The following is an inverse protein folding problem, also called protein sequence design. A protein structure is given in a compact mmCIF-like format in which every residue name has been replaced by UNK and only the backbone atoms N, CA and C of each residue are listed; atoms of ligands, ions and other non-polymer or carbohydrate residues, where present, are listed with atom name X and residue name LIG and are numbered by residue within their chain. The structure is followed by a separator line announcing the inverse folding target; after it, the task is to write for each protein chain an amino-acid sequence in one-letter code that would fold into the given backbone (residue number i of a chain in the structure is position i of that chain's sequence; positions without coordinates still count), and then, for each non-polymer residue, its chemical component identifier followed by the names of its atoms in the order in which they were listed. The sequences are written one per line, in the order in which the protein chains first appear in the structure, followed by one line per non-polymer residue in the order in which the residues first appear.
data_IF_412182240347
#
_entry.id   IF_412182240347
#
_cell.length_a   1.000
_cell.length_b   1.000
_cell.length_c   1.000
_cell.angle_alpha   90.00
_cell.angle_beta   90.00
_cell.angle_gamma   90.00
#
_symmetry.space_group_name_H-M   'P 1'
#
loop_
_entity.id
_entity.type
_entity.pdbx_description
1 polymer ?
#
# COMPACT_ATOMS: atom_id res chain seq x y z
N UNK A 1 12.64 48.19 57.07
CA UNK A 1 12.55 46.91 57.82
C UNK A 1 12.83 45.34 56.82
N UNK A 2 13.83 44.98 56.10
CA UNK A 2 13.85 43.79 56.22
C UNK A 2 13.07 42.54 55.90
N UNK A 3 13.73 42.12 54.76
CA UNK A 3 12.40 40.66 54.23
C UNK A 3 12.76 39.92 55.17
N UNK A 4 11.28 39.22 54.98
CA UNK A 4 11.26 37.84 55.95
C UNK A 4 10.67 36.77 54.29
N UNK A 5 11.36 36.63 53.51
CA UNK A 5 11.14 35.45 52.42
C UNK A 5 12.10 34.59 53.03
N UNK A 6 11.80 33.55 53.91
CA UNK A 6 12.49 32.16 54.31
C UNK A 6 11.25 31.90 55.47
N UNK A 7 10.41 30.33 55.19
CA UNK A 7 11.29 29.13 54.30
C UNK A 7 9.97 28.55 54.51
N UNK A 8 9.35 28.49 53.28
CA UNK A 8 8.65 26.73 52.86
C UNK A 8 9.53 26.53 51.52
N UNK A 9 10.35 25.73 52.28
CA UNK A 9 11.00 24.58 51.42
C UNK A 9 10.11 24.34 50.33
N UNK A 10 10.53 24.57 48.80
CA UNK A 10 9.40 24.12 47.91
C UNK A 10 9.91 22.53 47.38
N UNK A 11 10.95 21.44 48.48
CA UNK A 11 11.42 20.62 47.69
C UNK A 11 10.61 19.39 47.87
N UNK A 12 8.87 19.85 48.07
CA UNK A 12 8.32 18.62 47.98
C UNK A 12 7.88 18.87 46.94
N UNK A 13 7.11 20.20 46.25
CA UNK A 13 6.95 20.24 45.23
C UNK A 13 7.68 20.41 43.76
N UNK A 14 9.20 20.46 44.29
CA UNK A 14 10.38 20.32 43.07
C UNK A 14 10.52 18.66 42.77
N UNK A 15 10.22 17.94 44.00
CA UNK A 15 10.15 16.20 44.13
C UNK A 15 9.27 15.82 42.98
N UNK A 16 7.76 16.60 43.19
CA UNK A 16 6.64 16.16 42.89
C UNK A 16 6.81 16.17 41.30
N UNK A 17 7.58 17.66 40.60
CA UNK A 17 7.29 17.98 39.29
C UNK A 17 8.63 16.92 38.61
N UNK A 18 9.45 16.62 39.52
CA UNK A 18 10.63 16.01 38.88
C UNK A 18 10.21 14.54 38.70
N UNK A 19 9.35 13.71 39.83
CA UNK A 19 8.43 13.06 39.36
C UNK A 19 7.71 12.54 38.21
N UNK A 20 6.62 13.47 37.81
CA UNK A 20 6.49 13.48 36.63
C UNK A 20 7.26 13.66 35.57
N UNK A 21 8.30 14.53 35.40
CA UNK A 21 9.12 14.30 34.30
C UNK A 21 9.91 13.19 34.35
N UNK A 22 9.99 12.13 35.11
CA UNK A 22 10.67 10.88 34.71
C UNK A 22 9.78 10.04 34.22
N UNK A 23 8.50 10.29 33.95
CA UNK A 23 7.19 8.88 33.78
C UNK A 23 7.35 9.14 31.90
N UNK A 24 8.29 9.61 31.34
CA UNK A 24 8.29 9.84 29.91
C UNK A 24 9.72 9.10 29.46
N UNK A 25 9.92 8.45 30.11
CA UNK A 25 10.98 7.32 29.10
C UNK A 25 10.42 6.35 28.67
N UNK A 26 10.38 6.79 27.14
CA UNK A 26 9.92 5.37 25.97
C UNK A 26 10.48 4.06 26.52
N UNK A 27 10.33 2.86 26.44
CA UNK A 27 10.90 1.29 26.57
C UNK A 27 11.99 1.59 25.40
N UNK A 28 13.05 0.77 26.63
CA UNK A 28 14.45 0.87 25.10
C UNK A 28 13.65 -0.75 24.35
N UNK A 29 13.18 0.03 22.72
CA UNK A 29 13.32 -1.05 22.06
C UNK A 29 14.20 -1.75 21.79
N UNK A 30 14.94 -2.79 21.34
CA UNK A 30 15.67 -3.88 20.38
C UNK A 30 15.64 -2.90 19.06
N UNK A 31 16.69 -3.03 18.60
CA UNK A 31 16.87 -2.38 16.97
C UNK A 31 16.15 -3.28 16.02
N UNK A 32 15.04 -2.44 15.24
CA UNK A 32 14.49 -3.92 14.10
C UNK A 32 15.37 -5.05 12.94
N UNK A 33 15.00 -6.02 13.20
CA UNK A 33 15.71 -6.70 12.53
C UNK A 33 16.10 -6.15 10.96
N UNK A 34 17.43 -6.61 10.75
CA UNK A 34 18.45 -6.06 9.33
C UNK A 34 17.03 -6.34 8.07
N UNK A 35 16.80 -5.74 7.25
CA UNK A 35 15.80 -6.36 6.32
C UNK A 35 16.82 -7.46 5.70
N UNK A 36 16.36 -8.81 5.37
CA UNK A 36 16.55 -9.40 4.34
C UNK A 36 16.42 -9.56 3.56
N UNK A 37 17.30 -9.10 2.52
CA UNK A 37 16.61 -9.20 1.06
C UNK A 37 15.75 -10.31 0.64
N UNK A 38 14.60 -10.11 0.79
CA UNK A 38 13.91 -10.86 -0.11
C UNK A 38 13.64 -11.55 -1.94
N UNK A 39 14.35 -12.87 -1.93
CA UNK A 39 14.15 -13.18 -3.45
C UNK A 39 13.35 -12.08 -4.13
N UNK A 40 13.55 -11.04 -4.82
CA UNK A 40 12.68 -10.19 -6.15
C UNK A 40 12.48 -11.30 -7.29
N UNK A 41 11.15 -11.84 -6.99
CA UNK A 41 10.99 -12.50 -8.29
C UNK A 41 10.98 -11.30 -9.52
N UNK A 42 11.58 -11.61 -10.79
CA UNK A 42 11.78 -10.71 -11.77
C UNK A 42 10.17 -10.69 -12.82
N UNK A 43 9.30 -10.40 -11.69
CA UNK A 43 8.33 -9.69 -12.88
C UNK A 43 8.24 -8.76 -13.76
N UNK A 44 7.56 -8.83 -14.88
CA UNK A 44 7.43 -7.28 -15.49
C UNK A 44 7.00 -5.96 -14.75
N UNK A 45 7.83 -5.19 -14.66
CA UNK A 45 6.95 -3.79 -14.36
C UNK A 45 5.53 -4.01 -14.52
N UNK A 46 4.91 -3.40 -13.57
CA UNK A 46 3.18 -3.95 -13.36
C UNK A 46 2.93 -2.83 -14.99
N UNK A 47 3.16 -1.51 -14.98
CA UNK A 47 2.94 -0.87 -15.96
C UNK A 47 2.94 -1.29 -17.46
N UNK A 48 3.54 -2.26 -17.88
CA UNK A 48 4.07 -2.77 -18.79
C UNK A 48 2.75 -3.95 -18.92
N UNK A 49 2.28 -4.73 -17.83
CA UNK A 49 1.42 -5.78 -17.49
C UNK A 49 0.52 -4.75 -17.68
N UNK A 50 0.01 -4.19 -17.34
CA UNK A 50 -1.17 -3.21 -17.15
C UNK A 50 -1.51 -2.69 -18.75
N UNK A 51 -0.70 -2.31 -19.47
CA UNK A 51 -0.92 -1.32 -20.78
C UNK A 51 -1.05 -2.88 -21.70
N UNK A 52 -0.45 -4.01 -21.99
CA UNK A 52 -0.35 -5.38 -22.19
C UNK A 52 -1.81 -6.04 -22.23
N UNK A 53 -2.50 -5.83 -20.68
CA UNK A 53 -4.02 -6.07 -20.70
C UNK A 53 -5.00 -5.58 -21.18
N UNK A 54 -4.61 -4.18 -21.49
CA UNK A 54 -5.38 -3.09 -21.74
C UNK A 54 -5.67 -3.16 -23.52
N UNK A 55 -4.05 -2.93 -23.89
CA UNK A 55 -3.90 -3.25 -25.11
C UNK A 55 -4.62 -4.82 -25.67
N UNK A 56 -4.56 -5.33 -25.57
CA UNK A 56 -5.48 -6.93 -25.75
C UNK A 56 -6.93 -6.45 -25.29
N UNK A 57 -7.54 -5.93 -24.50
CA UNK A 57 -8.72 -5.64 -24.32
C UNK A 57 -9.36 -4.72 -25.57
N UNK A 58 -8.59 -3.79 -26.20
CA UNK A 58 -8.80 -3.35 -27.36
C UNK A 58 -9.26 -4.01 -28.35
N UNK A 59 -7.98 -4.54 -28.60
CA UNK A 59 -8.46 -6.25 -29.90
C UNK A 59 -9.65 -6.67 -29.54
N UNK A 60 -10.41 -7.15 -28.27
CA UNK A 60 -11.02 -8.03 -27.80
C UNK A 60 -10.29 -9.55 -28.02
N UNK A 61 -9.33 -9.48 -27.24
CA UNK A 61 -8.27 -10.57 -27.47
C UNK A 61 -8.56 -11.04 -25.60
N UNK A 62 -9.59 -11.76 -25.56
CA UNK A 62 -10.08 -12.39 -24.07
C UNK A 62 -9.09 -13.35 -23.84
N UNK A 63 -8.50 -14.07 -24.86
CA UNK A 63 -7.68 -14.90 -24.15
C UNK A 63 -6.34 -14.92 -23.86
N UNK A 64 -5.98 -13.45 -24.45
CA UNK A 64 -4.19 -12.81 -23.97
C UNK A 64 -4.63 -11.84 -22.87
N UNK A 65 -5.89 -11.32 -22.68
CA UNK A 65 -5.75 -10.89 -21.37
C UNK A 65 -6.15 -11.80 -20.50
N UNK A 66 -6.53 -12.75 -20.40
CA UNK A 66 -6.50 -14.20 -19.06
C UNK A 66 -5.39 -14.82 -18.91
N UNK A 67 -4.69 -14.58 -20.17
CA UNK A 67 -3.07 -14.99 -19.93
C UNK A 67 -2.06 -13.75 -18.75
N UNK A 68 -2.66 -12.62 -18.70
CA UNK A 68 -2.04 -11.95 -18.25
C UNK A 68 -2.34 -11.47 -16.52
N UNK A 69 -3.14 -12.71 -16.64
CA UNK A 69 -3.79 -12.85 -15.03
C UNK A 69 -2.53 -13.65 -14.03
N UNK A 70 -2.60 -13.51 -12.85
CA UNK A 70 -2.21 -14.35 -11.96
C UNK A 70 -2.16 -15.79 -11.73
N UNK A 71 -1.57 -15.82 -11.36
CA UNK A 71 -1.95 -17.38 -11.27
C UNK A 71 -2.94 -17.71 -10.35
N UNK A 72 -3.39 -17.23 -9.70
CA UNK A 72 -4.26 -16.90 -8.29
C UNK A 72 -5.74 -16.88 -9.01
N UNK A 73 -5.93 -16.10 -9.98
CA UNK A 73 -6.85 -15.38 -10.36
C UNK A 73 -7.65 -16.90 -11.59
N UNK A 74 -6.24 -17.12 -12.47
CA UNK A 74 -6.35 -18.31 -13.25
C UNK A 74 -7.36 -19.58 -12.65
N UNK A 75 -6.23 -19.50 -11.49
CA UNK A 75 -7.21 -21.57 -10.45
C UNK A 75 -8.60 -20.57 -10.47
N UNK A 76 -8.93 -18.87 -9.30
CA UNK A 76 -10.32 -19.22 -9.50
C UNK A 76 -11.70 -18.69 -10.27
N UNK A 77 -10.84 -18.61 -11.66
CA UNK A 77 -12.00 -18.04 -12.46
C UNK A 77 -11.52 -19.32 -14.10
N UNK A 78 -12.33 -19.74 -14.45
CA UNK A 78 -11.96 -20.20 -15.59
C UNK A 78 -11.57 -19.34 -17.16
N UNK A 79 -11.19 -18.97 -17.65
CA UNK A 79 -10.89 -18.57 -19.49
C UNK A 79 -12.18 -18.05 -20.07
N UNK A 80 -13.12 -19.32 -19.77
CA UNK A 80 -14.44 -19.30 -20.30
C UNK A 80 -15.44 -17.94 -19.39
N UNK A 81 -15.68 -18.05 -18.62
CA UNK A 81 -15.77 -17.39 -17.45
C UNK A 81 -15.64 -15.93 -17.42
N UNK A 82 -14.15 -15.55 -17.47
CA UNK A 82 -13.51 -14.45 -17.35
C UNK A 82 -14.00 -14.00 -18.81
N UNK A 83 -14.08 -14.36 -20.28
CA UNK A 83 -14.15 -14.12 -21.60
C UNK A 83 -16.09 -13.64 -21.32
N UNK A 84 -16.63 -14.65 -20.64
CA UNK A 84 -18.23 -14.34 -21.03
C UNK A 84 -18.52 -13.30 -19.84
N UNK A 85 -17.94 -12.62 -19.24
CA UNK A 85 -17.99 -11.47 -18.19
C UNK A 85 -17.63 -10.49 -18.43
N UNK A 86 -16.59 -10.49 -19.31
CA UNK A 86 -15.98 -8.87 -20.10
C UNK A 86 -16.72 -8.61 -21.18
N UNK A 87 -17.76 -9.63 -22.05
CA UNK A 87 -18.57 -9.96 -23.16
C UNK A 87 -19.84 -9.52 -22.55
N UNK A 88 -20.62 -9.55 -21.56
CA UNK A 88 -21.77 -8.96 -21.16
C UNK A 88 -21.11 -7.76 -20.67
N UNK A 89 -20.70 -7.19 -20.26
CA UNK A 89 -20.12 -5.97 -19.94
C UNK A 89 -19.80 -5.03 -21.19
N UNK A 90 -19.51 -5.33 -22.48
CA UNK A 90 -19.67 -4.76 -23.76
C UNK A 90 -20.61 -4.56 -24.06
N UNK A 91 -21.41 -5.96 -24.28
CA UNK A 91 -22.92 -6.14 -24.67
C UNK A 91 -23.88 -5.08 -23.90
N UNK A 92 -23.59 -4.69 -22.77
CA UNK A 92 -24.74 -4.14 -21.77
C UNK A 92 -24.38 -2.78 -21.61
N UNK A 93 -23.00 -2.26 -21.78
CA UNK A 93 -22.90 -0.90 -21.67
C UNK A 93 -22.28 -0.45 -22.69
N UNK A 94 -22.73 -1.62 -24.16
CA UNK A 94 -22.80 -0.82 -25.35
C UNK A 94 -21.24 0.06 -25.63
N UNK A 95 -20.52 -1.09 -25.46
CA UNK A 95 -18.85 -0.68 -25.40
C UNK A 95 -18.37 -0.28 -27.18
N UNK A 96 -18.17 0.47 -27.68
CA UNK A 96 -17.99 0.66 -28.77
C UNK A 96 -16.33 0.47 -28.85
N UNK A 97 -15.94 0.86 -28.50
CA UNK A 97 -13.93 0.56 -28.42
C UNK A 97 -13.70 1.18 -26.98
N UNK A 98 -11.99 0.15 -26.81
CA UNK A 98 -11.39 0.67 -25.47
C UNK A 98 -10.46 1.10 -26.17
N UNK A 99 -9.75 2.47 -25.44
CA UNK A 99 -8.57 3.24 -26.13
C UNK A 99 -7.82 3.27 -24.75
N UNK A 100 -6.53 2.09 -24.37
CA UNK A 100 -5.40 2.64 -23.71
C UNK A 100 -4.65 4.09 -23.25
N UNK A 101 -4.65 4.25 -22.24
CA UNK A 101 -3.74 5.94 -22.23
C UNK A 101 -2.70 5.65 -20.58
N UNK A 102 -1.84 5.35 -20.77
CA UNK A 102 -1.03 5.41 -19.50
C UNK A 102 -0.52 6.62 -18.83
N UNK A 103 -1.44 7.51 -17.69
CA UNK A 103 -1.84 8.33 -17.17
C UNK A 103 -0.38 8.73 -16.59
N UNK A 104 0.28 8.25 -15.70
CA UNK A 104 1.66 8.35 -14.70
C UNK A 104 2.41 6.73 -14.98
N UNK A 105 3.31 6.74 -15.12
CA UNK A 105 4.31 5.40 -14.35
C UNK A 105 4.55 5.50 -13.49
N UNK A 106 4.22 4.76 -12.45
CA UNK A 106 4.88 4.78 -11.03
C UNK A 106 6.29 5.28 -11.06
N UNK A 107 6.92 6.31 -10.71
CA UNK A 107 8.34 6.33 -10.57
C UNK A 107 8.44 5.63 -8.98
N UNK A 108 9.24 4.61 -8.28
CA UNK A 108 9.52 4.10 -6.58
C UNK A 108 10.16 4.72 -6.33
#
# INVERSE_FOLDING_TARGET
MTGRLRALRPLPALALIAAVLAACQPPFAPPPPTPVSTPRLNLPPADETAFAFLQAWQRADYPAMYSLLSYAAQDAYSEQAFTAAYREVVEEATILSVTPRILSAYQP
#
